data_IF_850169672647
#
_entry.id   IF_850169672647
#
_cell.length_a   1.000
_cell.length_b   1.000
_cell.length_c   1.000
_cell.angle_alpha   90.00
_cell.angle_beta   90.00
_cell.angle_gamma   90.00
#
_symmetry.space_group_name_H-M   'P 1'
#
loop_
_entity.id
_entity.type
_entity.pdbx_description
1 polymer ?
#
# COMPACT_ATOMS: atom_id res chain seq x y z
N UNK A 1 5.94 15.27 -8.15
CA UNK A 1 4.94 13.90 -7.64
C UNK A 1 5.48 13.52 -6.32
N UNK A 2 5.46 13.88 -5.51
CA UNK A 2 5.96 12.69 -4.12
C UNK A 2 5.51 12.89 -2.78
N UNK A 3 4.07 13.48 -2.88
CA UNK A 3 3.19 13.51 -1.62
C UNK A 3 2.00 12.87 -1.60
N UNK A 4 1.42 12.24 -2.57
CA UNK A 4 0.63 11.27 -3.05
C UNK A 4 0.81 9.67 -2.10
N UNK A 5 0.53 9.00 -1.54
CA UNK A 5 0.81 8.04 -1.35
C UNK A 5 0.16 7.11 -1.95
N UNK A 6 0.53 5.74 -2.86
CA UNK A 6 -0.42 4.59 -4.29
C UNK A 6 -0.06 3.48 -2.90
N UNK A 7 -1.14 3.23 -2.67
CA UNK A 7 -1.47 1.61 -2.43
C UNK A 7 -2.25 0.76 -3.98
N UNK A 8 -2.43 -0.41 -3.38
CA UNK A 8 -3.25 -1.40 -4.62
C UNK A 8 -3.92 -3.05 -4.26
N UNK A 9 -4.93 -2.77 -4.21
CA UNK A 9 -5.54 -3.63 -3.71
C UNK A 9 -6.32 -4.85 -4.62
N UNK A 10 -6.47 -5.73 -4.27
CA UNK A 10 -7.67 -6.97 -5.39
C UNK A 10 -6.81 -8.50 -5.03
N UNK A 11 -6.83 -8.96 -6.36
CA UNK A 11 -6.04 -10.57 -6.69
C UNK A 11 -5.24 -10.15 -7.61
N UNK A 12 -4.39 -9.88 -6.76
CA UNK A 12 -2.45 -9.26 -7.17
C UNK A 12 -1.53 -10.85 -7.47
N UNK A 13 -0.98 -11.09 -8.57
CA UNK A 13 0.11 -12.19 -8.87
C UNK A 13 0.82 -12.21 -7.77
N UNK A 14 1.55 -12.72 -7.07
CA UNK A 14 2.47 -13.07 -6.25
C UNK A 14 4.24 -12.45 -6.90
N UNK A 15 4.16 -12.79 -8.39
CA UNK A 15 4.95 -12.42 -8.74
C UNK A 15 4.86 -10.95 -9.41
N UNK A 16 4.33 -9.91 -9.46
CA UNK A 16 3.66 -9.20 -10.05
C UNK A 16 3.89 -7.70 -8.91
N UNK A 17 3.96 -8.06 -7.38
CA UNK A 17 4.62 -7.58 -6.21
C UNK A 17 5.65 -6.74 -6.11
N UNK A 18 7.19 -7.58 -6.92
CA UNK A 18 8.30 -7.00 -6.96
C UNK A 18 8.18 -5.99 -7.76
N UNK A 19 7.32 -5.93 -9.21
CA UNK A 19 7.42 -4.73 -9.59
C UNK A 19 6.43 -3.28 -9.46
N UNK A 20 5.51 -4.05 -8.53
CA UNK A 20 4.59 -2.70 -8.26
C UNK A 20 5.37 -1.99 -7.10
N UNK A 21 6.08 -2.75 -6.43
CA UNK A 21 7.28 -2.00 -5.47
C UNK A 21 7.93 -1.03 -6.02
N UNK A 22 8.22 -1.55 -7.02
CA UNK A 22 9.60 -0.70 -7.75
C UNK A 22 8.91 0.62 -9.07
N UNK A 23 7.70 0.13 -8.62
CA UNK A 23 6.96 1.21 -9.29
C UNK A 23 6.49 2.03 -8.71
N UNK A 24 7.00 2.23 -7.10
CA UNK A 24 5.98 3.09 -6.06
C UNK A 24 4.73 3.19 -5.27
N UNK A 25 4.34 1.71 -5.55
CA UNK A 25 3.31 1.08 -4.71
C UNK A 25 4.11 1.04 -3.45
N UNK A 26 3.33 1.46 -2.64
CA UNK A 26 4.09 1.11 -0.96
C UNK A 26 3.18 0.14 -0.20
N UNK A 27 2.08 -0.11 -0.57
CA UNK A 27 1.34 -1.55 -0.06
C UNK A 27 0.50 -2.11 -0.84
N UNK A 28 0.23 -3.16 -1.02
CA UNK A 28 -0.42 -4.26 -1.78
C UNK A 28 -1.24 -5.00 -0.92
N UNK A 29 -2.65 -5.01 -0.89
CA UNK A 29 -3.31 -5.15 -0.16
C UNK A 29 -3.91 -6.76 -0.99
N UNK A 30 -3.94 -8.34 -0.77
CA UNK A 30 -4.43 -9.15 -1.15
C UNK A 30 -5.67 -9.65 -0.71
N UNK A 31 -6.55 -10.71 -1.74
CA UNK A 31 -7.46 -11.30 -0.52
C UNK A 31 -7.14 -11.76 0.97
N UNK A 32 -8.49 -11.24 1.79
CA UNK A 32 -8.25 -12.15 3.12
C UNK A 32 -6.99 -10.79 3.77
N UNK A 33 -6.54 -9.65 3.45
CA UNK A 33 -6.04 -8.42 4.10
C UNK A 33 -7.29 -8.20 4.90
N UNK A 34 -7.20 -7.88 6.67
CA UNK A 34 -8.23 -7.20 7.21
C UNK A 34 -7.98 -6.08 6.75
N UNK A 35 -9.36 -5.07 7.34
CA UNK A 35 -10.11 -3.79 7.16
C UNK A 35 -8.68 -2.76 8.38
N UNK A 36 -9.12 -3.68 8.93
CA UNK A 36 -7.86 -3.03 10.53
C UNK A 36 -6.87 -2.73 9.77
N UNK A 37 -6.59 -3.97 9.28
CA UNK A 37 -4.43 -3.05 8.82
C UNK A 37 -4.67 -2.27 7.88
N UNK A 38 -5.36 -2.21 6.65
CA UNK A 38 -5.41 -1.81 5.68
C UNK A 38 -5.55 -0.25 6.43
N UNK A 39 -6.91 -0.01 6.73
CA UNK A 39 -6.70 1.66 8.25
C UNK A 39 -5.59 2.04 9.29
N UNK A 40 -4.07 0.31 9.49
CA UNK A 40 -3.91 1.08 10.67
C UNK A 40 -2.35 1.27 9.35
N UNK A 41 -2.33 0.90 8.18
CA UNK A 41 -1.05 1.23 7.07
C UNK A 41 -1.52 2.82 6.58
N UNK A 42 -2.88 3.37 6.45
CA UNK A 42 -2.80 4.41 5.68
C UNK A 42 -2.84 5.51 6.68
N UNK A 43 -3.61 5.05 7.99
CA UNK A 43 -3.01 5.95 9.31
C UNK A 43 -2.13 6.38 9.99
N UNK A 44 -1.07 5.46 9.89
CA UNK A 44 0.54 5.31 9.79
C UNK A 44 1.05 6.14 9.00
N UNK A 45 1.01 5.90 7.42
CA UNK A 45 1.27 6.69 6.02
C UNK A 45 1.34 8.14 6.28
N UNK A 46 0.03 8.60 6.70
CA UNK A 46 -0.46 9.93 6.77
C UNK A 46 0.41 10.66 7.99
N UNK A 47 0.28 10.06 9.05
CA UNK A 47 1.40 10.65 10.14
C UNK A 47 2.42 11.07 10.15
N UNK A 48 3.54 9.90 8.74
CA UNK A 48 4.71 10.10 8.51
C UNK A 48 5.13 11.48 7.57
N UNK A 49 3.80 11.35 6.73
CA UNK A 49 4.16 12.77 5.97
C UNK A 49 3.74 14.31 6.58
N UNK A 50 3.34 14.34 8.17
CA UNK A 50 2.94 15.37 8.29
C UNK A 50 3.62 15.51 9.77
N UNK A 51 4.81 14.76 9.50
CA UNK A 51 5.78 14.83 10.66
C UNK A 51 6.64 15.70 10.72
#
# INVERSE_FOLDING_TARGET
AGEIAVFGGGVIPEADIPGLRAAGIEAVFTPGTSLEEIVSFIRERVKKDHA
#
